data_IF_685803182116
#
_entry.id   IF_685803182116
#
_cell.length_a   1.000
_cell.length_b   1.000
_cell.length_c   1.000
_cell.angle_alpha   90.00
_cell.angle_beta   90.00
_cell.angle_gamma   90.00
#
_symmetry.space_group_name_H-M   'P 1'
#
loop_
_entity.id
_entity.type
_entity.pdbx_description
1 polymer ?
#
# COMPACT_ATOMS: atom_id res chain seq x y z
N UNK A 1 9.60 -1.66 -68.62
CA UNK A 1 9.65 -0.81 -69.16
C UNK A 1 7.84 -0.41 -69.81
N UNK A 2 7.36 0.25 -69.87
CA UNK A 2 6.09 0.53 -70.67
C UNK A 2 4.67 -0.07 -69.71
N UNK A 3 3.70 0.94 -69.36
CA UNK A 3 2.98 1.56 -69.99
C UNK A 3 1.54 1.16 -70.19
N UNK A 4 0.37 1.04 -69.62
CA UNK A 4 -0.41 2.39 -68.88
C UNK A 4 -1.23 2.73 -69.64
N UNK A 5 -2.74 3.36 -69.16
CA UNK A 5 -3.92 3.64 -69.30
C UNK A 5 -5.04 3.73 -68.60
N UNK A 6 -5.58 4.92 -68.42
CA UNK A 6 -6.67 5.10 -67.80
C UNK A 6 -8.31 5.10 -68.80
N UNK A 7 -9.32 5.16 -68.27
CA UNK A 7 -9.87 6.09 -67.88
C UNK A 7 -11.24 6.40 -67.01
N UNK A 8 -11.75 6.48 -66.10
CA UNK A 8 -12.99 7.70 -65.99
C UNK A 8 -14.25 7.21 -65.93
N UNK A 9 -15.57 8.18 -65.33
CA UNK A 9 -16.59 8.56 -65.29
C UNK A 9 -17.75 7.15 -65.17
N UNK A 10 -19.16 7.37 -64.61
CA UNK A 10 -19.59 8.82 -63.97
C UNK A 10 -20.79 8.14 -62.44
N UNK A 11 -20.81 9.41 -61.86
CA UNK A 11 -22.24 9.24 -60.58
C UNK A 11 -23.60 10.09 -61.53
N UNK A 12 -24.10 9.58 -60.87
CA UNK A 12 -25.35 10.96 -60.73
C UNK A 12 -26.44 10.75 -59.51
N UNK A 13 -26.46 11.71 -58.35
CA UNK A 13 -27.05 12.49 -58.32
C UNK A 13 -28.40 12.47 -57.27
N UNK A 14 -28.52 13.01 -56.33
CA UNK A 14 -29.24 13.51 -55.51
C UNK A 14 -31.11 14.11 -56.09
N UNK A 15 -32.07 13.93 -55.62
CA UNK A 15 -32.80 15.40 -54.81
C UNK A 15 -34.09 14.19 -54.02
N UNK A 16 -35.03 15.26 -53.18
CA UNK A 16 -34.56 16.07 -51.96
C UNK A 16 -36.35 16.09 -51.34
N UNK A 17 -36.36 16.38 -49.97
CA UNK A 17 -36.99 17.58 -49.37
C UNK A 17 -38.21 16.54 -48.42
N UNK A 18 -38.06 17.12 -47.33
CA UNK A 18 -38.48 18.44 -46.52
C UNK A 18 -38.47 19.02 -44.99
N UNK A 19 -38.41 19.89 -44.48
CA UNK A 19 -38.33 20.82 -43.49
C UNK A 19 -39.58 19.98 -42.39
N UNK A 20 -39.46 20.35 -40.81
CA UNK A 20 -39.07 21.45 -39.82
C UNK A 20 -38.95 21.46 -38.50
N UNK A 21 -38.73 22.56 -38.08
CA UNK A 21 -37.91 22.59 -36.89
C UNK A 21 -38.14 22.60 -35.46
N UNK A 22 -37.09 22.23 -34.71
CA UNK A 22 -37.58 21.80 -33.22
C UNK A 22 -36.11 22.72 -32.42
N UNK A 23 -35.74 23.94 -32.28
CA UNK A 23 -34.52 23.92 -32.04
C UNK A 23 -34.24 24.73 -30.44
N UNK A 24 -33.41 23.60 -29.82
CA UNK A 24 -33.24 23.83 -28.76
C UNK A 24 -31.46 23.81 -28.12
N UNK A 25 -30.53 24.79 -27.86
CA UNK A 25 -29.53 24.57 -27.06
C UNK A 25 -28.59 23.59 -26.58
N UNK A 26 -27.56 23.97 -27.18
CA UNK A 26 -26.16 23.56 -26.93
C UNK A 26 -25.76 22.25 -25.88
N UNK A 27 -25.48 21.36 -25.84
CA UNK A 27 -24.65 21.43 -24.64
C UNK A 27 -23.64 19.86 -25.08
N UNK A 28 -22.11 20.29 -25.78
CA UNK A 28 -21.41 19.17 -26.62
C UNK A 28 -20.91 18.49 -25.05
N UNK A 29 -21.63 17.51 -25.00
CA UNK A 29 -20.65 16.23 -23.78
C UNK A 29 -19.31 15.71 -24.59
N UNK A 30 -18.29 16.36 -24.53
CA UNK A 30 -16.93 15.79 -24.67
C UNK A 30 -16.44 15.28 -23.42
N UNK A 31 -17.12 14.45 -22.98
CA UNK A 31 -16.40 13.31 -22.07
C UNK A 31 -15.78 12.20 -22.72
N UNK A 32 -15.11 12.23 -22.92
CA UNK A 32 -14.20 10.77 -22.95
C UNK A 32 -13.48 10.14 -21.82
N UNK A 33 -14.15 8.91 -20.95
CA UNK A 33 -13.09 8.62 -19.83
C UNK A 33 -11.95 8.08 -20.33
N UNK A 34 -11.07 9.13 -19.65
CA UNK A 34 -9.57 8.70 -19.53
C UNK A 34 -9.63 7.24 -18.91
N UNK A 35 -8.83 6.18 -19.52
CA UNK A 35 -8.99 5.14 -18.70
C UNK A 35 -7.62 4.60 -17.74
N UNK A 36 -8.07 4.69 -16.20
CA UNK A 36 -7.06 4.58 -15.41
C UNK A 36 -6.15 4.09 -15.96
N UNK A 37 -4.75 4.68 -15.98
CA UNK A 37 -3.49 4.06 -16.30
C UNK A 37 -3.11 3.79 -15.03
N UNK A 38 -2.92 2.21 -14.28
CA UNK A 38 -2.35 2.19 -12.93
C UNK A 38 -0.77 2.17 -12.99
N UNK A 39 -0.13 2.88 -12.48
CA UNK A 39 1.54 3.37 -13.00
C UNK A 39 2.05 1.63 -12.76
N UNK A 40 2.80 1.11 -13.09
CA UNK A 40 3.90 -0.28 -12.30
C UNK A 40 4.43 -0.13 -11.38
N UNK A 41 3.81 0.23 -10.32
CA UNK A 41 4.23 -0.12 -9.22
C UNK A 41 3.51 -1.31 -8.12
N UNK A 42 4.68 -2.14 -7.26
CA UNK A 42 4.05 -2.62 -6.47
C UNK A 42 3.68 -2.27 -5.04
N UNK A 43 2.64 -2.88 -4.74
CA UNK A 43 2.18 -2.31 -3.16
C UNK A 43 2.78 -2.89 -2.29
N UNK A 44 3.47 -2.23 -1.10
CA UNK A 44 4.02 -2.61 0.25
C UNK A 44 2.93 -2.92 1.30
N UNK A 45 1.95 -2.60 1.06
CA UNK A 45 0.75 -2.82 2.04
C UNK A 45 -0.60 -2.97 1.39
N UNK A 46 -1.54 -3.40 1.54
CA UNK A 46 -2.71 -4.18 1.19
C UNK A 46 -3.96 -4.08 2.24
N UNK A 47 -5.05 -4.04 1.80
CA UNK A 47 -6.58 -2.98 2.33
C UNK A 47 -6.93 -3.45 3.62
N UNK A 48 -8.39 -2.25 3.56
CA UNK A 48 -8.37 -3.14 4.55
C UNK A 48 -9.41 -3.91 4.60
N UNK A 49 -10.12 -4.97 6.08
CA UNK A 49 -10.84 -6.09 5.88
C UNK A 49 -12.12 -5.68 5.40
N UNK A 50 -12.70 -7.06 4.21
CA UNK A 50 -13.95 -6.56 3.77
C UNK A 50 -14.96 -6.98 4.77
N UNK A 51 -15.48 -5.35 5.05
CA UNK A 51 -16.98 -4.85 5.16
C UNK A 51 -16.94 -3.49 5.21
N UNK A 52 -17.70 -2.68 5.68
CA UNK A 52 -19.56 -3.25 4.84
C UNK A 52 -19.76 -2.45 3.06
N UNK A 53 -20.96 -2.07 3.39
CA UNK A 53 -20.98 -1.32 2.15
C UNK A 53 -21.18 0.32 2.07
N UNK A 54 -20.84 0.90 0.71
CA UNK A 54 -20.52 2.35 1.03
C UNK A 54 -22.39 2.65 0.37
N UNK A 55 -23.24 3.63 1.22
CA UNK A 55 -24.73 4.46 1.03
C UNK A 55 -23.81 5.27 -0.14
N UNK A 56 -24.50 5.32 -1.47
CA UNK A 56 -24.65 6.23 -2.70
C UNK A 56 -25.11 7.66 -2.24
N UNK A 57 -24.01 8.57 -0.97
CA UNK A 57 -24.85 9.80 -0.82
C UNK A 57 -23.96 10.77 -1.16
N UNK A 58 -22.70 10.53 -0.48
CA UNK A 58 -21.31 11.52 -0.65
C UNK A 58 -20.68 11.71 -1.46
N UNK A 59 -21.65 12.53 -2.63
CA UNK A 59 -21.16 13.09 -3.28
C UNK A 59 -20.14 14.32 -3.44
N UNK A 60 -18.71 14.58 -3.44
CA UNK A 60 -18.51 15.39 -3.10
C UNK A 60 -17.66 16.10 -2.08
N UNK A 61 -16.67 14.94 -1.22
CA UNK A 61 -16.21 15.66 -0.07
C UNK A 61 -15.12 16.91 -1.23
N UNK A 62 -15.12 17.98 -0.52
CA UNK A 62 -14.14 19.12 -0.78
C UNK A 62 -13.10 19.17 -0.08
N UNK A 63 -11.71 19.29 -0.69
CA UNK A 63 -10.58 19.07 -0.12
C UNK A 63 -10.09 20.71 0.91
N UNK A 64 -10.91 21.08 1.44
CA UNK A 64 -10.86 21.37 2.38
C UNK A 64 -11.51 21.19 3.87
N UNK A 65 -11.91 19.56 3.25
CA UNK A 65 -12.25 18.41 4.99
C UNK A 65 -11.23 18.59 5.53
N UNK A 66 -10.01 18.16 5.56
CA UNK A 66 -8.94 18.53 6.58
C UNK A 66 -7.59 19.45 6.55
N UNK A 67 -7.60 19.42 7.74
CA UNK A 67 -6.04 20.43 7.76
C UNK A 67 -4.97 19.63 7.46
N UNK A 68 -4.22 20.27 6.65
CA UNK A 68 -2.92 19.11 6.53
C UNK A 68 -2.24 19.77 7.86
N UNK A 69 -1.65 20.94 8.27
CA UNK A 69 -1.32 21.21 9.98
C UNK A 69 -1.44 20.25 10.68
N UNK A 70 -2.40 19.99 11.20
CA UNK A 70 -3.55 19.26 11.80
C UNK A 70 -2.83 17.60 12.01
N UNK A 71 -2.94 17.04 10.98
CA UNK A 71 -2.80 15.62 10.57
C UNK A 71 -1.01 15.88 10.77
N UNK A 72 -0.12 17.06 10.35
CA UNK A 72 1.23 16.50 10.85
C UNK A 72 1.63 16.95 12.01
N UNK A 73 0.59 17.42 12.93
CA UNK A 73 0.79 17.48 14.00
C UNK A 73 0.69 16.33 14.97
N UNK A 74 -0.54 15.34 14.80
CA UNK A 74 -1.05 14.44 15.12
C UNK A 74 0.36 13.33 15.09
N UNK A 75 0.97 12.94 13.58
CA UNK A 75 1.95 12.28 13.70
C UNK A 75 3.32 12.87 14.41
N UNK A 76 3.29 14.14 14.56
CA UNK A 76 4.52 14.90 14.93
C UNK A 76 4.76 14.10 16.68
N UNK A 77 3.48 14.45 17.24
CA UNK A 77 2.91 14.31 18.83
C UNK A 77 3.48 12.68 19.36
N UNK A 78 3.57 11.77 17.97
CA UNK A 78 3.65 10.20 18.24
C UNK A 78 5.16 10.31 17.57
N UNK A 79 5.83 10.65 16.49
CA UNK A 79 7.32 10.40 16.08
C UNK A 79 7.72 11.57 15.64
N UNK A 80 9.08 12.02 16.07
CA UNK A 80 9.58 12.94 14.97
C UNK A 80 10.48 12.94 13.60
N UNK A 81 10.27 11.35 13.60
CA UNK A 81 10.72 10.71 12.51
C UNK A 81 9.86 10.71 11.36
N UNK A 82 8.45 10.31 11.85
CA UNK A 82 7.90 10.20 10.75
C UNK A 82 7.48 11.62 10.50
N UNK A 83 7.61 12.50 11.21
CA UNK A 83 7.01 13.71 11.21
C UNK A 83 8.05 14.51 10.40
N UNK A 84 9.43 14.44 10.39
CA UNK A 84 10.61 14.41 9.67
C UNK A 84 10.56 14.41 8.23
N UNK A 85 9.75 13.25 7.97
CA UNK A 85 9.14 12.74 6.93
C UNK A 85 8.13 13.05 5.53
N UNK A 86 7.54 13.67 6.34
CA UNK A 86 6.15 14.33 5.89
C UNK A 86 6.41 16.04 5.76
N UNK A 87 7.21 16.36 6.38
CA UNK A 87 7.38 18.03 6.80
C UNK A 87 7.14 18.54 6.12
N UNK A 88 7.90 18.67 5.02
CA UNK A 88 8.42 19.54 3.50
C UNK A 88 7.12 18.78 2.71
N UNK A 89 6.18 17.83 2.65
CA UNK A 89 5.90 16.98 1.63
C UNK A 89 4.11 17.48 1.71
N UNK A 90 3.55 18.28 0.76
CA UNK A 90 2.30 18.32 0.55
C UNK A 90 1.20 17.46 0.35
N UNK A 91 0.17 17.33 0.33
CA UNK A 91 -0.66 16.06 0.64
C UNK A 91 -1.94 16.32 -0.94
N UNK A 92 -0.85 17.30 -1.89
CA UNK A 92 -1.62 17.55 -3.05
C UNK A 92 -1.00 16.32 -4.37
N UNK A 93 -0.29 15.73 -3.56
CA UNK A 93 0.14 14.33 -4.75
C UNK A 93 1.41 14.65 -5.48
N UNK A 94 2.12 15.73 -5.46
CA UNK A 94 3.22 16.12 -6.32
C UNK A 94 4.46 15.47 -5.10
N UNK A 95 5.71 14.91 -6.15
CA UNK A 95 6.63 14.66 -5.23
C UNK A 95 7.40 16.09 -4.52
N UNK A 96 7.94 15.28 -3.78
CA UNK A 96 8.60 16.41 -3.26
C UNK A 96 9.84 15.83 -2.39
N UNK A 97 11.03 16.57 -2.93
CA UNK A 97 12.42 15.60 -2.23
C UNK A 97 12.52 16.13 -0.61
N UNK A 98 12.55 14.89 -0.25
CA UNK A 98 12.54 14.75 1.28
C UNK A 98 14.04 14.81 1.97
N UNK A 99 15.00 13.85 0.85
CA UNK A 99 16.11 13.77 1.67
C UNK A 99 17.29 13.77 0.44
N UNK A 100 18.25 13.91 0.30
CA UNK A 100 19.69 14.03 -0.61
C UNK A 100 20.73 13.22 0.61
N UNK A 101 21.79 12.47 -0.02
CA UNK A 101 23.31 12.31 0.91
C UNK A 101 23.72 11.88 -0.69
N UNK A 102 25.16 11.70 -0.40
CA UNK A 102 25.99 11.59 -1.16
C UNK A 102 27.37 10.42 -0.63
N UNK A 103 26.90 9.64 -1.86
CA UNK A 103 27.74 8.66 -1.28
C UNK A 103 28.93 8.08 -2.39
N UNK A 104 30.06 6.95 -2.46
CA UNK A 104 30.15 6.50 -3.99
C UNK A 104 30.47 7.22 -5.20
N UNK A 105 30.55 9.27 -5.05
CA UNK A 105 30.80 9.70 -5.91
C UNK A 105 28.95 10.25 -6.83
N UNK A 106 28.21 9.71 -5.91
CA UNK A 106 26.49 9.45 -6.41
C UNK A 106 25.93 10.22 -5.50
N UNK A 107 25.00 11.21 -6.16
CA UNK A 107 23.74 12.03 -5.07
C UNK A 107 22.84 10.66 -5.02
N UNK A 108 22.49 10.72 -3.64
CA UNK A 108 21.12 9.69 -3.39
C UNK A 108 20.31 10.03 -3.16
N UNK A 109 18.92 10.53 -4.09
CA UNK A 109 17.77 10.95 -3.22
C UNK A 109 16.78 10.53 -3.35
N UNK A 110 15.80 11.31 -2.27
CA UNK A 110 14.21 10.34 -2.51
C UNK A 110 13.10 11.29 -2.37
N UNK A 111 12.25 11.17 -3.06
CA UNK A 111 10.52 12.12 -3.05
C UNK A 111 9.91 11.07 -2.89
N UNK A 112 9.35 12.29 -2.06
CA UNK A 112 7.95 11.31 -1.70
C UNK A 112 6.77 12.53 -1.86
N UNK A 113 5.17 11.20 -2.32
CA UNK A 113 4.12 11.98 -2.84
C UNK A 113 3.01 11.90 -1.37
N UNK A 114 2.37 12.46 -1.33
CA UNK A 114 1.42 11.70 -0.34
C UNK A 114 0.03 12.45 -0.74
N UNK A 115 -1.29 11.56 -1.48
CA UNK A 115 -2.15 11.67 -2.16
C UNK A 115 -3.32 11.16 -1.08
N UNK A 116 -4.73 12.23 -0.94
CA UNK A 116 -5.56 11.72 0.02
C UNK A 116 -7.21 11.24 -0.71
N UNK A 117 -7.29 10.51 -1.17
CA UNK A 117 -8.26 9.97 -2.20
C UNK A 117 -9.34 9.41 -1.02
N UNK A 118 -10.91 9.88 -1.42
CA UNK A 118 -12.05 9.50 -0.27
C UNK A 118 -12.97 8.66 -1.28
N UNK A 119 -12.27 8.16 -2.31
CA UNK A 119 -13.02 6.84 -3.31
C UNK A 119 -11.98 5.66 -3.25
N UNK A 120 -13.05 4.25 -2.84
CA UNK A 120 -11.74 3.01 -3.24
C UNK A 120 -12.35 2.44 -1.55
N UNK A 121 -11.51 0.76 -1.93
CA UNK A 121 -11.90 0.11 -0.36
C UNK A 121 -10.24 -0.02 0.05
N UNK A 122 -9.26 0.59 -0.24
CA UNK A 122 -8.34 0.57 0.46
C UNK A 122 -7.81 1.68 1.72
N UNK A 123 -6.99 1.75 2.45
CA UNK A 123 -6.96 2.05 3.87
C UNK A 123 -5.63 3.44 3.38
N UNK A 124 -4.43 3.10 3.09
CA UNK A 124 -3.33 3.30 2.74
C UNK A 124 -2.60 2.44 1.75
N UNK A 125 -1.49 2.60 0.80
CA UNK A 125 -1.25 2.29 0.02
C UNK A 125 0.41 3.23 -0.19
N UNK A 126 1.57 2.48 0.47
CA UNK A 126 2.88 2.93 -0.06
C UNK A 126 3.47 2.09 -0.79
N UNK A 127 4.01 2.55 -2.34
CA UNK A 127 4.08 2.26 -3.38
C UNK A 127 5.77 1.83 -3.04
N UNK A 128 6.57 0.61 -3.25
CA UNK A 128 7.77 0.82 -3.85
C UNK A 128 8.47 1.86 -4.76
N UNK A 129 9.23 2.39 -4.20
CA UNK A 129 9.82 3.38 -4.93
C UNK A 129 10.60 2.87 -5.83
N UNK A 130 10.60 3.96 -7.31
CA UNK A 130 11.23 3.95 -8.57
C UNK A 130 11.99 4.44 -8.60
N UNK A 131 12.92 3.45 -8.98
CA UNK A 131 14.44 4.30 -8.81
C UNK A 131 14.58 4.86 -10.27
N UNK A 132 15.36 6.29 -10.82
CA UNK A 132 15.46 6.72 -11.77
C UNK A 132 17.23 7.02 -11.50
N UNK A 133 17.72 6.42 -12.61
CA UNK A 133 18.93 7.18 -12.63
C UNK A 133 19.63 8.02 -13.84
N UNK A 134 20.45 8.99 -13.39
CA UNK A 134 21.15 9.93 -14.39
C UNK A 134 22.56 10.11 -14.34
N UNK A 135 22.87 9.15 -15.25
CA UNK A 135 24.79 8.77 -15.17
C UNK A 135 25.28 10.38 -15.19
N UNK A 136 24.84 11.18 -15.88
CA UNK A 136 25.01 12.44 -16.58
C UNK A 136 25.37 13.48 -15.55
N UNK A 137 24.46 13.32 -14.24
CA UNK A 137 24.67 14.20 -13.16
C UNK A 137 25.21 13.10 -11.82
N UNK A 138 25.55 11.96 -12.26
CA UNK A 138 25.88 10.90 -11.15
C UNK A 138 24.46 10.90 -9.94
N UNK A 139 23.07 11.12 -10.17
CA UNK A 139 22.29 11.41 -9.63
C UNK A 139 21.53 9.84 -9.47
N UNK A 140 21.24 9.64 -8.44
CA UNK A 140 19.98 8.31 -8.44
C UNK A 140 18.89 8.84 -7.69
N UNK A 141 17.78 9.39 -8.25
CA UNK A 141 16.61 9.11 -7.46
C UNK A 141 15.45 8.30 -7.13
N UNK A 142 15.30 8.04 -5.56
CA UNK A 142 14.26 7.16 -5.49
C UNK A 142 12.75 7.87 -5.68
N UNK A 143 11.38 6.90 -5.87
CA UNK A 143 10.34 8.31 -6.12
C UNK A 143 9.06 7.07 -5.17
N UNK A 144 8.72 7.24 -3.96
CA UNK A 144 7.60 7.06 -3.47
C UNK A 144 6.78 7.28 -3.61
N UNK A 145 5.36 6.67 -3.42
CA UNK A 145 3.66 7.58 -3.45
C UNK A 145 3.47 6.83 -2.18
N UNK A 146 2.67 7.63 -1.53
CA UNK A 146 1.55 7.37 -0.19
C UNK A 146 -0.08 8.03 -1.05
N UNK A 147 -0.87 6.85 -0.87
CA UNK A 147 -2.66 6.98 -1.43
C UNK A 147 -2.58 7.02 0.50
N UNK A 148 -3.47 7.92 0.77
CA UNK A 148 -4.26 7.43 1.86
C UNK A 148 -5.65 7.90 1.50
N UNK A 149 -7.10 6.85 2.40
CA UNK A 149 -8.42 6.82 2.01
C UNK A 149 -8.77 6.67 3.23
N UNK A 150 -9.19 7.57 4.23
CA UNK A 150 -9.95 7.70 5.25
C UNK A 150 -11.54 6.71 5.40
N UNK A 151 -11.20 5.19 5.11
CA UNK A 151 -12.44 5.09 4.34
C UNK A 151 -13.97 4.58 6.10
N UNK A 152 -12.65 4.38 6.98
CA UNK A 152 -13.31 3.57 8.34
C UNK A 152 -14.03 4.88 8.91
N UNK A 153 -14.86 6.15 8.34
CA UNK A 153 -14.93 7.37 9.04
C UNK A 153 -15.98 6.70 10.08
N UNK A 154 -16.52 5.84 9.87
CA UNK A 154 -17.77 5.42 10.75
C UNK A 154 -17.63 3.65 11.86
N UNK A 155 -16.06 3.19 11.59
CA UNK A 155 -16.12 2.81 12.51
C UNK A 155 -16.61 2.98 14.08
N UNK A 156 -17.27 1.87 14.97
CA UNK A 156 -17.60 2.73 16.36
C UNK A 156 -17.04 2.77 17.69
N UNK A 157 -15.52 2.33 17.65
CA UNK A 157 -14.90 2.85 18.49
C UNK A 157 -13.96 4.16 18.17
N UNK A 158 -13.84 4.34 16.46
CA UNK A 158 -13.70 5.94 16.35
C UNK A 158 -15.20 7.03 16.13
N UNK A 159 -15.98 6.74 16.62
CA UNK A 159 -17.60 7.15 16.58
C UNK A 159 -17.48 7.43 18.13
N UNK A 160 -17.47 6.70 19.10
CA UNK A 160 -17.64 7.02 20.52
C UNK A 160 -16.34 8.26 20.38
N UNK A 161 -15.14 7.54 20.18
CA UNK A 161 -14.08 7.95 20.56
C UNK A 161 -14.15 9.77 19.74
N UNK A 162 -14.32 10.36 19.07
CA UNK A 162 -14.43 11.43 18.05
C UNK A 162 -15.68 11.97 17.53
N UNK A 163 -16.63 12.59 18.32
CA UNK A 163 -18.02 12.97 17.22
C UNK A 163 -17.46 13.96 16.23
N UNK A 164 -16.61 14.81 16.55
CA UNK A 164 -16.91 15.46 15.31
C UNK A 164 -15.85 14.86 13.92
N UNK A 165 -16.74 15.29 12.78
CA UNK A 165 -16.41 14.23 11.72
C UNK A 165 -14.99 15.09 11.19
N UNK A 166 -14.90 16.37 11.47
CA UNK A 166 -13.26 16.92 10.71
C UNK A 166 -12.13 16.32 11.34
N UNK A 167 -12.22 16.02 13.00
CA UNK A 167 -11.38 15.83 13.66
C UNK A 167 -11.31 13.78 13.58
N UNK A 168 -12.20 13.29 13.11
CA UNK A 168 -12.38 11.38 12.45
C UNK A 168 -11.29 11.59 11.26
N UNK A 169 -11.74 12.31 10.41
CA UNK A 169 -11.18 12.60 8.81
C UNK A 169 -9.03 12.78 9.25
N UNK A 170 -9.44 13.98 10.23
CA UNK A 170 -7.78 13.83 10.52
C UNK A 170 -6.70 13.32 11.04
N UNK A 171 -8.00 12.49 12.24
CA UNK A 171 -7.25 10.77 13.10
C UNK A 171 -7.02 10.27 11.86
N UNK A 172 -7.98 9.91 10.57
CA UNK A 172 -7.47 8.68 10.35
C UNK A 172 -6.69 8.91 8.91
N UNK A 173 -6.56 9.93 8.85
CA UNK A 173 -5.41 10.03 7.40
C UNK A 173 -4.68 10.13 8.27
N UNK A 174 -4.06 10.55 9.76
CA UNK A 174 -2.85 10.58 10.35
C UNK A 174 -2.76 9.27 10.74
N UNK A 175 -3.50 8.48 11.07
CA UNK A 175 -3.22 7.05 11.58
C UNK A 175 -2.56 6.66 10.31
N UNK A 176 -3.56 6.29 9.10
CA UNK A 176 -3.22 5.62 7.93
C UNK A 176 -1.83 6.31 7.38
N UNK A 177 -1.80 7.56 7.33
CA UNK A 177 -0.19 8.03 6.95
C UNK A 177 0.86 7.44 8.09
N UNK A 178 0.78 7.32 8.89
CA UNK A 178 1.87 6.98 9.92
C UNK A 178 2.33 5.61 10.12
N UNK A 179 1.11 4.80 9.28
CA UNK A 179 1.48 3.15 8.93
C UNK A 179 2.15 3.48 7.89
N UNK A 180 1.63 4.01 6.88
CA UNK A 180 2.67 3.92 5.16
C UNK A 180 3.94 4.71 5.23
N UNK A 181 3.85 5.54 6.32
CA UNK A 181 5.25 6.26 6.45
C UNK A 181 6.57 5.25 7.00
N UNK A 182 6.03 4.55 8.18
CA UNK A 182 6.89 3.14 8.50
C UNK A 182 7.37 2.28 7.48
N UNK A 183 6.54 1.96 6.63
CA UNK A 183 6.77 0.90 5.54
C UNK A 183 7.76 1.73 4.66
N UNK A 184 7.74 2.87 4.54
CA UNK A 184 8.47 3.88 3.41
C UNK A 184 9.99 4.24 4.17
N UNK A 185 9.89 4.43 5.35
CA UNK A 185 11.22 4.68 6.27
C UNK A 185 12.08 3.14 6.91
N UNK A 186 11.65 1.86 6.55
CA UNK A 186 11.90 0.72 6.25
C UNK A 186 12.64 0.67 4.76
N UNK A 187 11.50 0.63 3.98
CA UNK A 187 12.20 -0.01 2.95
C UNK A 187 13.58 1.03 2.56
N UNK A 188 13.22 2.55 2.94
CA UNK A 188 14.78 3.20 2.97
C UNK A 188 16.16 3.10 3.39
N UNK A 189 15.53 2.56 4.41
CA UNK A 189 16.86 1.62 5.69
C UNK A 189 17.73 0.49 4.94
N UNK A 190 16.88 0.03 4.24
CA UNK A 190 17.12 -1.29 3.00
C UNK A 190 17.79 -0.75 2.41
N UNK A 191 17.07 0.30 1.19
CA UNK A 191 17.58 0.60 -0.13
C UNK A 191 18.94 1.40 -0.26
N UNK A 192 19.23 2.44 0.81
CA UNK A 192 20.09 3.43 0.50
C UNK A 192 21.30 3.38 1.68
N UNK A 193 22.79 3.88 0.90
CA UNK A 193 23.80 3.69 1.72
C UNK A 193 23.75 4.07 3.40
N UNK A 194 24.89 3.66 3.56
CA UNK A 194 25.13 3.58 4.90
C UNK A 194 24.95 5.30 5.46
N UNK A 195 24.21 5.27 6.39
CA UNK A 195 23.69 6.67 6.81
C UNK A 195 22.63 6.79 6.74
N UNK A 196 21.43 5.97 5.76
CA UNK A 196 19.99 6.71 6.03
C UNK A 196 19.16 5.93 6.92
N UNK A 197 19.25 4.50 7.47
CA UNK A 197 18.96 3.72 7.52
C UNK A 197 19.26 3.73 9.58
N UNK A 198 19.16 4.41 10.15
CA UNK A 198 19.27 5.28 11.61
C UNK A 198 18.04 6.41 12.31
N UNK A 199 17.02 5.85 11.71
CA UNK A 199 16.06 5.98 12.15
C UNK A 199 15.21 4.85 13.14
N UNK A 200 14.92 5.03 14.66
CA UNK A 200 14.29 4.08 16.00
C UNK A 200 13.80 3.06 15.21
N UNK A 201 12.52 3.57 14.30
CA UNK A 201 11.67 2.72 13.27
C UNK A 201 12.53 1.35 12.73
N UNK A 202 13.43 1.96 11.84
CA UNK A 202 14.16 0.86 11.24
C UNK A 202 14.72 0.08 12.16
N UNK A 203 16.07 0.00 13.13
CA UNK A 203 16.34 -0.15 14.11
C UNK A 203 15.60 -1.04 14.90
N UNK A 204 14.35 -0.83 15.21
CA UNK A 204 13.18 -1.73 16.05
C UNK A 204 13.18 -2.87 14.95
N UNK A 205 12.61 -2.41 13.97
CA UNK A 205 12.02 -3.21 13.16
C UNK A 205 13.12 -4.15 12.76
N UNK A 206 14.58 -4.29 12.00
CA UNK A 206 15.65 -5.24 11.97
C UNK A 206 15.60 -5.72 12.94
N UNK A 207 15.72 -5.74 14.87
CA UNK A 207 15.72 -6.47 15.73
C UNK A 207 14.43 -6.99 16.15
N UNK A 208 13.35 -7.21 15.32
CA UNK A 208 12.39 -7.77 15.12
C UNK A 208 12.46 -8.85 13.84
N UNK A 209 13.08 -8.26 13.01
CA UNK A 209 13.10 -9.40 12.11
C UNK A 209 14.25 -10.39 12.03
N UNK A 210 15.25 -9.69 12.58
CA UNK A 210 16.31 -10.65 13.07
C UNK A 210 15.95 -11.62 13.79
N UNK A 211 15.19 -11.54 15.37
CA UNK A 211 14.57 -12.47 16.06
C UNK A 211 13.00 -13.20 15.28
N UNK A 212 12.66 -12.37 14.24
CA UNK A 212 12.06 -13.34 13.84
C UNK A 212 12.40 -14.78 12.82
N UNK A 213 13.66 -14.25 12.26
CA UNK A 213 14.86 -15.40 11.47
C UNK A 213 15.57 -16.21 12.24
N UNK A 214 15.62 -15.71 13.52
CA UNK A 214 16.83 -16.83 14.75
C UNK A 214 15.85 -18.05 14.98
N UNK A 215 17.05 -18.96 15.26
CA UNK A 215 16.90 -20.10 15.70
C UNK A 215 15.88 -20.26 16.95
N UNK A 216 16.09 -19.47 17.84
CA UNK A 216 14.73 -19.62 18.90
C UNK A 216 13.36 -19.30 18.26
N UNK A 217 12.87 -18.84 17.06
CA UNK A 217 11.52 -19.07 16.52
C UNK A 217 11.35 -19.80 15.68
N UNK A 218 12.65 -20.66 14.99
CA UNK A 218 12.95 -21.69 14.17
C UNK A 218 11.72 -22.71 13.76
N UNK A 219 10.64 -22.88 15.09
CA UNK A 219 9.60 -24.09 14.89
C UNK A 219 8.73 -23.19 13.89
N UNK A 220 8.48 -22.08 14.96
CA UNK A 220 7.36 -21.11 14.27
C UNK A 220 7.54 -20.52 13.27
N UNK A 221 8.42 -20.11 12.79
CA UNK A 221 8.82 -19.09 11.73
C UNK A 221 8.68 -20.60 10.06
N UNK A 222 9.34 -21.53 10.80
CA UNK A 222 9.29 -22.69 10.00
C UNK A 222 7.56 -23.66 9.68
N UNK A 223 6.70 -22.97 10.83
CA UNK A 223 5.58 -23.66 10.31
C UNK A 223 4.79 -22.59 9.37
N UNK A 224 5.02 -21.21 9.74
CA UNK A 224 4.61 -20.15 8.63
C UNK A 224 4.84 -20.22 7.59
N UNK A 225 5.70 -20.73 6.75
CA UNK A 225 6.84 -20.63 5.47
C UNK A 225 6.34 -21.85 5.17
N UNK A 226 5.96 -22.86 6.19
CA UNK A 226 5.23 -24.60 5.27
C UNK A 226 4.22 -24.08 5.32
N UNK A 227 3.30 -23.24 5.44
CA UNK A 227 1.80 -22.69 5.13
C UNK A 227 1.90 -21.86 4.18
N UNK A 228 2.66 -21.27 3.78
CA UNK A 228 3.15 -19.97 2.83
C UNK A 228 3.34 -21.02 1.82
N UNK A 229 4.41 -22.37 2.05
CA UNK A 229 4.82 -23.15 0.42
C UNK A 229 3.33 -23.67 0.22
N UNK A 230 2.72 -24.29 0.98
CA UNK A 230 1.20 -25.18 0.77
C UNK A 230 0.10 -23.88 -0.15
N UNK A 231 0.36 -23.03 0.52
CA UNK A 231 -0.68 -22.14 -0.65
C UNK A 231 -0.18 -21.74 -1.79
N UNK A 232 1.50 -21.51 -1.54
CA UNK A 232 1.88 -21.58 -3.28
C UNK A 232 1.61 -23.11 -4.33
N UNK A 233 1.58 -23.91 -3.68
CA UNK A 233 1.06 -25.45 -4.07
C UNK A 233 0.09 -25.76 -4.85
N UNK A 234 -0.60 -24.89 -3.66
CA UNK A 234 -2.45 -25.33 -4.33
C UNK A 234 -3.05 -24.12 -5.28
N UNK A 235 -1.97 -23.02 -5.78
CA UNK A 235 -2.24 -22.05 -6.95
C UNK A 235 -2.30 -22.71 -8.07
N UNK A 236 -2.95 -22.28 -9.33
CA UNK A 236 -2.60 -22.83 -10.40
C UNK A 236 -1.78 -21.97 -11.19
N UNK A 237 -1.68 -20.59 -10.70
CA UNK A 237 -1.04 -19.65 -11.83
C UNK A 237 0.29 -19.86 -11.84
N UNK A 238 1.04 -20.69 -10.75
CA UNK A 238 2.57 -21.20 -10.96
C UNK A 238 3.03 -22.09 -12.16
N UNK A 239 3.74 -22.02 -12.61
CA UNK A 239 3.83 -23.12 -13.89
C UNK A 239 4.76 -23.98 -13.01
N UNK A 240 5.37 -25.33 -13.47
CA UNK A 240 5.79 -26.25 -12.22
C UNK A 240 7.08 -26.09 -12.07
N UNK A 241 7.55 -25.23 -12.83
CA UNK A 241 9.17 -25.08 -13.17
C UNK A 241 10.07 -23.74 -13.30
N UNK A 242 9.07 -22.66 -12.54
CA UNK A 242 9.33 -21.62 -12.33
C UNK A 242 10.74 -21.55 -11.05
N UNK A 243 11.55 -20.98 -10.65
CA UNK A 243 12.03 -20.38 -9.77
C UNK A 243 11.80 -19.94 -8.69
N UNK A 244 10.87 -18.55 -9.09
CA UNK A 244 9.85 -17.51 -8.60
C UNK A 244 9.35 -18.27 -7.89
N UNK A 245 8.88 -19.85 -7.74
CA UNK A 245 7.55 -20.37 -7.15
C UNK A 245 8.21 -20.11 -5.27
N UNK A 246 9.94 -20.39 -5.45
CA UNK A 246 10.71 -20.37 -4.14
C UNK A 246 11.00 -18.95 -3.06
N UNK A 247 10.95 -18.28 -4.41
CA UNK A 247 11.34 -16.52 -3.62
C UNK A 247 10.45 -15.77 -3.46
N UNK A 248 8.85 -16.24 -3.85
CA UNK A 248 7.88 -15.61 -3.05
C UNK A 248 7.74 -15.77 -1.51
N UNK A 249 8.23 -17.20 -0.87
CA UNK A 249 7.76 -17.32 0.22
C UNK A 249 8.79 -16.95 1.62
N UNK A 250 9.90 -16.30 1.51
CA UNK A 250 10.69 -15.32 2.31
C UNK A 250 10.25 -14.14 2.02
N UNK A 251 9.55 -13.29 0.82
CA UNK A 251 9.09 -12.29 0.58
C UNK A 251 8.04 -11.73 1.48
N UNK A 252 6.71 -12.84 1.40
CA UNK A 252 5.76 -13.11 1.88
C UNK A 252 6.17 -13.16 3.18
N UNK A 253 6.54 -13.95 4.21
CA UNK A 253 6.93 -14.29 5.23
C UNK A 253 7.49 -12.80 5.45
N UNK A 254 8.64 -12.07 5.21
CA UNK A 254 8.85 -10.91 5.56
C UNK A 254 8.17 -10.11 5.79
N UNK A 255 7.14 -9.69 4.79
CA UNK A 255 6.06 -8.88 4.51
C UNK A 255 5.23 -9.01 5.86
N UNK A 256 4.57 -10.08 6.40
CA UNK A 256 3.99 -10.79 7.83
C UNK A 256 4.71 -10.03 9.11
N UNK A 257 6.09 -9.74 9.06
CA UNK A 257 6.52 -9.22 9.73
C UNK A 257 6.69 -8.01 9.87
N UNK A 258 6.54 -7.64 8.58
CA UNK A 258 6.75 -6.11 8.41
C UNK A 258 5.49 -5.52 8.86
N UNK A 259 4.19 -6.36 8.38
CA UNK A 259 2.84 -5.58 8.83
C UNK A 259 2.61 -5.75 10.23
N UNK A 260 3.28 -6.57 10.91
CA UNK A 260 3.20 -7.35 12.37
C UNK A 260 3.63 -5.74 13.19
N UNK A 261 4.60 -5.14 12.88
CA UNK A 261 5.49 -3.99 12.98
C UNK A 261 4.92 -2.88 13.04
N UNK A 262 4.60 -2.99 12.20
CA UNK A 262 4.32 -1.45 11.34
C UNK A 262 2.71 -1.47 12.29
N UNK A 263 1.34 -2.47 12.28
CA UNK A 263 0.19 -2.32 12.54
C UNK A 263 0.97 -2.28 14.40
N UNK A 264 1.18 -2.74 14.89
CA UNK A 264 1.60 -2.82 16.51
C UNK A 264 2.20 -1.54 16.95
N UNK A 265 2.47 -0.63 16.33
CA UNK A 265 3.40 0.74 16.69
C UNK A 265 2.57 1.79 16.08
N UNK A 266 1.84 1.56 15.14
CA UNK A 266 0.54 2.78 14.62
C UNK A 266 -0.47 2.48 15.51
N UNK A 267 -1.24 1.33 15.95
CA UNK A 267 -2.01 1.08 16.62
C UNK A 267 -2.02 1.40 18.26
N UNK A 268 -0.68 1.30 18.78
CA UNK A 268 0.03 1.88 20.37
C UNK A 268 0.12 3.38 20.01
N UNK A 269 0.38 3.93 19.06
CA UNK A 269 0.85 5.35 18.50
C UNK A 269 -0.44 6.42 19.02
N UNK A 270 -1.46 5.90 18.21
CA UNK A 270 -2.85 6.41 18.13
C UNK A 270 -3.90 5.22 19.40
N UNK A 271 -3.35 4.84 20.68
CA UNK A 271 -3.60 4.50 21.73
C UNK A 271 -5.22 3.48 21.41
N UNK A 272 -4.74 3.05 20.03
CA UNK A 272 -5.91 2.25 20.03
C UNK A 272 -5.48 0.56 20.39
N UNK A 273 -6.62 -0.77 20.43
CA UNK A 273 -7.03 -1.59 20.89
C UNK A 273 -5.63 -2.74 19.56
N UNK A 274 -4.72 -3.59 19.39
CA UNK A 274 -4.35 -4.64 18.90
C UNK A 274 -4.57 -5.66 19.48
N UNK A 275 -4.14 -6.68 18.89
CA UNK A 275 -4.45 -7.94 18.88
C UNK A 275 -3.68 -8.87 18.13
N UNK A 276 -2.85 -10.04 18.36
CA UNK A 276 -2.08 -10.45 17.57
C UNK A 276 -3.37 -11.57 16.65
N UNK A 277 -4.22 -12.07 17.40
CA UNK A 277 -5.69 -12.95 16.77
C UNK A 277 -6.33 -11.74 15.87
N UNK A 278 -6.42 -10.69 16.19
CA UNK A 278 -6.96 -9.20 15.06
C UNK A 278 -6.20 -9.93 13.94
N UNK A 279 -5.01 -9.33 14.21
CA UNK A 279 -3.82 -9.08 12.86
C UNK A 279 -3.66 -10.43 11.95
N UNK A 280 -2.86 -11.46 12.73
CA UNK A 280 -2.31 -12.63 12.18
C UNK A 280 -3.93 -13.09 10.93
N UNK A 281 -4.91 -13.15 11.66
CA UNK A 281 -6.21 -13.56 10.95
C UNK A 281 -6.63 -12.72 9.13
N UNK A 282 -5.92 -11.40 9.50
CA UNK A 282 -6.40 -10.43 8.28
C UNK A 282 -5.05 -10.61 7.19
N UNK A 283 -4.07 -11.37 8.07
CA UNK A 283 -2.29 -11.34 7.00
C UNK A 283 -2.20 -12.39 7.14
N UNK A 284 -3.04 -13.84 7.29
CA UNK A 284 -3.24 -14.39 6.64
C UNK A 284 -4.05 -14.92 5.64
N UNK A 285 -5.60 -14.07 5.46
CA UNK A 285 -6.33 -13.51 4.09
C UNK A 285 -5.60 -13.11 3.42
N UNK A 286 -4.65 -12.34 3.95
CA UNK A 286 -3.88 -11.01 2.63
C UNK A 286 -2.96 -11.92 2.20
N UNK A 287 -1.58 -13.09 2.98
CA UNK A 287 -0.82 -14.03 2.24
C UNK A 287 -1.49 -14.51 1.30
N UNK A 288 -2.86 -15.15 1.54
CA UNK A 288 -3.20 -15.88 0.46
C UNK A 288 -3.93 -15.29 -0.67
N UNK A 289 -4.03 -14.08 -0.65
CA UNK A 289 -4.68 -13.22 -1.60
C UNK A 289 -3.59 -12.88 -2.61
N UNK A 290 -2.22 -12.86 -1.86
CA UNK A 290 -0.85 -12.08 -2.64
C UNK A 290 -0.61 -13.19 -3.52
N UNK A 291 -0.58 -14.41 -2.49
CA UNK A 291 -0.23 -15.75 -2.98
C UNK A 291 -0.38 -15.76 -5.02
N UNK A 292 -1.83 -16.22 -4.81
CA UNK A 292 -2.60 -16.20 -6.04
C UNK A 292 -3.66 -16.76 -6.05
N UNK A 293 -4.64 -16.91 -7.37
CA UNK A 293 -5.84 -17.57 -7.29
C UNK A 293 -5.67 -19.03 -6.85
N UNK A 294 -7.16 -19.33 -6.76
CA UNK A 294 -7.22 -21.23 -6.32
C UNK A 294 -8.17 -21.71 -7.22
N UNK A 295 -7.81 -22.55 -7.48
CA UNK A 295 -9.14 -23.41 -8.72
C UNK A 295 -10.45 -23.61 -7.57
N UNK A 296 -11.97 -23.70 -7.99
CA UNK A 296 -13.00 -23.93 -7.08
C UNK A 296 -12.83 -25.34 -6.63
N UNK A 297 -12.33 -26.21 -7.05
CA UNK A 297 -11.89 -27.57 -7.09
C UNK A 297 -10.93 -27.53 -5.65
N UNK A 298 -9.96 -26.73 -5.36
CA UNK A 298 -9.37 -26.84 -4.14
C UNK A 298 -10.16 -25.54 -2.88
N UNK A 299 -10.75 -25.34 -3.48
CA UNK A 299 -11.14 -24.21 -2.24
C UNK A 299 -11.37 -24.35 -0.90
N UNK A 300 -11.81 -25.78 -0.31
CA UNK A 300 -11.81 -25.98 0.91
C UNK A 300 -10.64 -26.57 1.39
N UNK A 301 -9.28 -26.54 0.91
CA UNK A 301 -8.00 -27.19 1.07
C UNK A 301 -7.63 -25.86 1.14
N UNK A 302 -7.39 -24.71 0.34
CA UNK A 302 -7.21 -23.49 0.17
C UNK A 302 -7.58 -22.69 1.56
N UNK A 303 -8.97 -22.46 2.09
CA UNK A 303 -9.76 -22.20 3.15
C UNK A 303 -8.88 -22.57 4.78
N UNK A 304 -8.35 -23.91 4.45
CA UNK A 304 -8.13 -25.06 5.56
C UNK A 304 -6.64 -24.01 5.49
N UNK A 305 -5.76 -24.16 4.48
CA UNK A 305 -4.72 -23.49 4.99
C UNK A 305 -4.29 -21.90 5.09
N UNK A 306 -5.50 -21.15 4.75
CA UNK A 306 -5.61 -20.02 5.43
C UNK A 306 -6.03 -20.13 7.20
N UNK A 307 -6.63 -21.04 7.56
CA UNK A 307 -6.73 -20.99 8.67
C UNK A 307 -5.98 -21.47 9.94
N UNK A 308 -4.94 -22.69 8.68
CA UNK A 308 -3.65 -23.16 9.61
C UNK A 308 -2.57 -22.29 9.35
N UNK A 309 -2.64 -20.72 8.76
CA UNK A 309 -1.28 -20.09 8.48
C UNK A 309 -2.02 -18.86 9.72
N UNK A 310 -3.43 -18.52 9.75
CA UNK A 310 -3.87 -17.70 11.31
C UNK A 310 -3.28 -18.34 12.33
N UNK A 311 -3.54 -19.42 12.39
CA UNK A 311 -3.11 -20.30 14.18
C UNK A 311 -1.59 -19.96 14.23
N UNK A 312 -1.01 -20.79 13.11
CA UNK A 312 1.12 -20.36 12.76
C UNK A 312 1.22 -19.09 12.86
N UNK A 313 0.73 -17.92 12.22
CA UNK A 313 1.01 -16.69 12.62
C UNK A 313 0.86 -16.54 13.88
N UNK A 314 -0.05 -16.58 14.51
CA UNK A 314 -0.73 -15.91 15.62
C UNK A 314 0.42 -16.31 17.02
N UNK A 315 0.86 -17.94 16.96
CA UNK A 315 1.48 -18.12 17.75
C UNK A 315 3.28 -17.10 17.50
N UNK A 316 3.34 -17.20 16.15
CA UNK A 316 4.49 -17.06 16.09
C UNK A 316 4.39 -15.08 16.39
N UNK A 317 3.64 -14.64 16.13
CA UNK A 317 3.44 -13.15 16.48
C UNK A 317 3.22 -13.52 18.16
N UNK A 318 2.77 -13.76 18.95
CA UNK A 318 2.86 -14.00 20.53
C UNK A 318 4.35 -14.27 21.06
N UNK A 319 4.74 -15.47 20.18
CA UNK A 319 6.42 -15.33 20.35
C UNK A 319 7.14 -14.11 20.40
N UNK A 320 6.99 -13.16 19.64
CA UNK A 320 8.12 -11.95 19.08
C UNK A 320 7.66 -11.17 20.06
N UNK A 321 6.21 -11.02 20.90
CA UNK A 321 5.79 -10.06 21.78
C UNK A 321 6.51 -10.60 23.27
N UNK A 322 6.50 -11.67 23.50
CA UNK A 322 6.72 -12.12 25.06
C UNK A 322 8.56 -12.15 24.95
N UNK A 323 9.17 -11.70 24.06
CA UNK A 323 10.78 -11.58 24.19
C UNK A 323 10.92 -10.41 24.38
N UNK A 324 10.02 -9.27 23.49
CA UNK A 324 10.04 -7.89 24.01
C UNK A 324 9.46 -7.64 25.33
N UNK A 325 8.92 -8.29 25.88
CA UNK A 325 8.13 -8.62 27.50
C UNK A 325 9.62 -8.08 28.41
N UNK A 326 10.30 -9.60 27.95
CA UNK A 326 11.18 -10.02 28.87
C UNK A 326 12.65 -9.36 28.81
N UNK A 327 12.68 -8.29 27.75
CA UNK A 327 13.67 -7.70 27.57
C UNK A 327 14.18 -6.05 28.55
N UNK A 328 12.86 -5.81 28.62
CA UNK A 328 11.70 -4.26 29.53
C UNK A 328 12.40 -4.70 30.65
N UNK A 329 12.46 -6.02 31.41
CA UNK A 329 12.43 -6.22 32.69
C UNK A 329 13.62 -6.37 33.64
N UNK A 330 14.79 -5.85 32.34
CA UNK A 330 16.30 -6.14 32.81
C UNK A 330 16.95 -5.32 32.78
N UNK A 331 16.52 -3.78 32.55
CA UNK A 331 16.97 -2.50 32.16
C UNK A 331 16.16 -1.48 34.15
#
# INVERSE_FOLDING_TARGET
MKQGTGTKKTSPKKKTGLHAHGIRGILSSAASPFPYLVPAFAPVSFPAPEYLFFSPGLLQLDLNIFREPAIKALIKEQSEDLYRLIKKVHFDGKYYRVKCVHSGGWEHCWDLAVRIQFFGKLQGLAFEPKKIVSRKDKKIIYRSLILVNPHELWDEELVERLWNLQERIEFLIAKILFHECIHVLIFLGETLPSGFGQTDIFLEFRKMLEFANSEKLCPESCNVQSRLRNLADLSPDFPESSEEKLDKVPVLYEFLIHEKYSIKKTDQAFGLSWSNRKVSRNYAKMAALKMGSYPESRKKDWEKEIFRLHRDLKELYDRIDDNQGSERVRD
#
